data_IF_288166060481
#
_entry.id   IF_288166060481
#
_cell.length_a   1.000
_cell.length_b   1.000
_cell.length_c   1.000
_cell.angle_alpha   90.00
_cell.angle_beta   90.00
_cell.angle_gamma   90.00
#
_symmetry.space_group_name_H-M   'P 1'
#
loop_
_entity.id
_entity.type
_entity.pdbx_description
1 polymer ?
#
# COMPACT_ATOMS: atom_id res chain seq x y z
N UNK A 1 12.55 -43.16 -6.06
CA UNK A 1 11.23 -43.01 -7.55
C UNK A 1 11.14 -44.52 -8.03
N UNK A 2 11.75 -45.61 -8.62
CA UNK A 2 11.53 -46.78 -9.15
C UNK A 2 10.45 -47.29 -7.97
N UNK A 3 11.24 -47.61 -6.95
CA UNK A 3 10.34 -48.17 -5.58
C UNK A 3 8.58 -48.06 -5.52
N UNK A 4 8.82 -46.55 -5.61
CA UNK A 4 7.49 -45.94 -5.22
C UNK A 4 6.70 -46.20 -6.64
N UNK A 5 7.21 -46.58 -7.41
CA UNK A 5 6.12 -46.55 -8.83
C UNK A 5 6.02 -48.16 -8.91
N UNK A 6 6.87 -48.87 -8.46
CA UNK A 6 6.70 -50.26 -8.28
C UNK A 6 5.41 -50.82 -7.45
N UNK A 7 5.47 -50.45 -6.19
CA UNK A 7 4.60 -50.06 -4.97
C UNK A 7 3.32 -49.80 -5.81
N UNK A 8 3.05 -48.88 -6.38
CA UNK A 8 1.56 -47.96 -6.77
C UNK A 8 1.22 -49.20 -8.12
N UNK A 9 2.43 -50.08 -8.72
CA UNK A 9 1.90 -50.81 -9.66
C UNK A 9 1.39 -51.68 -9.23
N UNK A 10 1.97 -52.52 -7.80
CA UNK A 10 1.43 -53.83 -7.35
C UNK A 10 0.47 -54.12 -6.55
N UNK A 11 -0.43 -52.50 -6.64
CA UNK A 11 -2.03 -52.59 -6.20
C UNK A 11 -2.87 -52.83 -7.20
N UNK A 12 -3.47 -53.90 -7.12
CA UNK A 12 -4.71 -53.82 -8.20
C UNK A 12 -5.89 -53.01 -8.24
N UNK A 13 -6.76 -52.62 -9.06
CA UNK A 13 -7.21 -51.27 -8.97
C UNK A 13 -8.67 -51.37 -7.94
N UNK A 14 -8.83 -53.04 -8.49
CA UNK A 14 -10.19 -53.55 -7.39
C UNK A 14 -10.27 -54.50 -6.22
N UNK A 15 -8.82 -53.84 -5.67
CA UNK A 15 -8.48 -54.48 -4.43
C UNK A 15 -9.02 -53.98 -3.33
N UNK A 16 -9.87 -54.20 -2.51
CA UNK A 16 -10.12 -53.18 -0.69
C UNK A 16 -8.76 -53.32 0.07
N UNK A 17 -7.81 -53.29 -0.14
CA UNK A 17 -6.50 -52.95 0.58
C UNK A 17 -5.44 -52.45 -0.38
N UNK A 18 -5.46 -50.30 0.45
CA UNK A 18 -4.15 -49.67 -0.34
C UNK A 18 -2.90 -49.97 0.30
N UNK A 19 -2.31 -49.88 -0.41
CA UNK A 19 -0.61 -49.52 0.16
C UNK A 19 0.55 -48.17 -0.63
N UNK A 20 0.78 -47.33 0.40
CA UNK A 20 1.14 -46.19 0.15
C UNK A 20 2.41 -46.21 0.06
N UNK A 21 3.41 -46.20 -0.75
CA UNK A 21 4.68 -45.83 -0.64
C UNK A 21 5.24 -44.74 0.17
N UNK A 22 6.29 -44.62 1.22
CA UNK A 22 7.14 -43.36 1.99
C UNK A 22 8.45 -43.45 2.18
N UNK A 23 9.14 -42.94 0.98
CA UNK A 23 10.37 -42.53 1.16
C UNK A 23 10.70 -41.42 1.11
N UNK A 24 12.42 -41.21 1.80
CA UNK A 24 13.25 -39.86 1.75
C UNK A 24 13.22 -39.02 0.13
N UNK A 25 13.18 -39.48 -0.91
CA UNK A 25 13.16 -38.58 -1.87
C UNK A 25 12.18 -38.40 -1.86
N UNK A 26 10.81 -38.86 -1.77
CA UNK A 26 9.95 -38.61 -1.72
C UNK A 26 9.11 -37.83 -0.87
N UNK A 27 9.87 -36.95 0.20
CA UNK A 27 9.37 -36.16 1.73
C UNK A 27 10.59 -35.22 0.40
N UNK A 28 11.84 -34.98 0.10
CA UNK A 28 12.09 -34.14 -0.75
C UNK A 28 11.49 -33.32 -1.92
N UNK A 29 10.77 -34.70 -2.70
CA UNK A 29 10.14 -34.11 -4.05
C UNK A 29 9.16 -33.50 -3.48
N UNK A 30 8.50 -33.77 -2.19
CA UNK A 30 7.42 -32.95 -1.59
C UNK A 30 7.59 -31.86 -0.92
N UNK A 31 8.24 -31.25 -0.60
CA UNK A 31 9.53 -29.77 -0.15
C UNK A 31 9.77 -29.43 -1.26
N UNK A 32 10.50 -30.12 -2.48
CA UNK A 32 10.87 -28.98 -3.46
C UNK A 32 9.29 -28.91 -4.20
N UNK A 33 8.17 -29.42 -4.19
CA UNK A 33 7.12 -29.16 -4.88
C UNK A 33 6.15 -28.00 -4.02
N UNK A 34 6.50 -27.67 -2.74
CA UNK A 34 6.18 -27.04 -1.92
C UNK A 34 6.53 -25.66 -2.17
N UNK A 35 8.53 -25.65 -2.75
CA UNK A 35 8.78 -24.85 -2.76
C UNK A 35 8.96 -24.06 -4.43
N UNK A 36 8.38 -24.94 -4.83
CA UNK A 36 8.23 -24.87 -6.29
C UNK A 36 7.03 -23.67 -6.70
N UNK A 37 7.01 -22.37 -6.72
CA UNK A 37 6.12 -21.56 -6.57
C UNK A 37 5.69 -21.31 -8.07
N UNK A 38 4.80 -21.35 -8.51
CA UNK A 38 4.87 -20.96 -9.80
C UNK A 38 4.41 -19.45 -9.79
N UNK A 39 5.36 -18.96 -10.90
CA UNK A 39 5.94 -17.36 -10.99
C UNK A 39 4.18 -16.86 -10.69
N UNK A 40 3.24 -17.23 -11.97
CA UNK A 40 2.70 -16.77 -12.48
C UNK A 40 0.94 -16.65 -11.43
N UNK A 41 1.05 -17.25 -10.50
CA UNK A 41 0.14 -17.32 -9.13
C UNK A 41 0.70 -16.10 -8.00
N UNK A 42 1.91 -16.40 -8.17
CA UNK A 42 2.45 -15.28 -7.16
C UNK A 42 2.34 -13.67 -7.89
N UNK A 43 2.88 -13.47 -9.33
CA UNK A 43 2.34 -12.16 -9.78
C UNK A 43 1.19 -11.55 -9.89
N UNK A 44 0.25 -13.01 -10.14
CA UNK A 44 -1.41 -12.64 -9.95
C UNK A 44 -2.07 -12.41 -8.57
N UNK A 45 -1.19 -12.97 -7.40
CA UNK A 45 -1.48 -12.38 -6.52
C UNK A 45 -0.96 -11.02 -5.76
N UNK A 46 0.20 -10.10 -6.21
CA UNK A 46 0.42 -8.61 -6.55
C UNK A 46 -0.43 -8.40 -6.90
N UNK A 47 -0.40 -8.64 -8.23
CA UNK A 47 -1.55 -7.62 -9.13
C UNK A 47 -3.08 -7.70 -8.56
N UNK A 48 -3.52 -8.32 -8.13
CA UNK A 48 -4.78 -8.61 -7.39
C UNK A 48 -4.83 -7.86 -6.16
N UNK A 49 -4.06 -7.48 -5.18
CA UNK A 49 -3.44 -7.07 -3.87
C UNK A 49 -3.54 -5.76 -4.08
N UNK A 50 -2.39 -5.24 -5.37
CA UNK A 50 -2.16 -3.75 -5.80
C UNK A 50 -3.67 -3.02 -6.47
N UNK A 51 -4.08 -4.01 -7.10
CA UNK A 51 -5.20 -3.62 -8.01
C UNK A 51 -6.31 -3.01 -6.28
N UNK A 52 -6.20 -4.37 -5.57
CA UNK A 52 -7.54 -3.82 -4.45
C UNK A 52 -6.92 -2.58 -3.77
N UNK A 53 -6.01 -2.96 -3.01
CA UNK A 53 -5.29 -1.53 -2.61
C UNK A 53 -5.42 0.03 -3.28
N UNK A 54 -5.33 -0.12 -5.16
CA UNK A 54 -5.41 0.91 -5.82
C UNK A 54 -7.09 1.25 -5.57
N UNK A 55 -8.06 0.19 -5.64
CA UNK A 55 -9.57 0.21 -5.84
C UNK A 55 -9.95 0.59 -4.71
N UNK A 56 -9.99 0.47 -3.62
CA UNK A 56 -9.72 0.91 -2.10
C UNK A 56 -10.08 2.10 -1.64
N UNK A 57 -8.62 2.24 -2.61
CA UNK A 57 -7.69 3.98 -2.45
C UNK A 57 -8.71 4.93 -3.46
N UNK A 58 -9.32 4.56 -4.52
CA UNK A 58 -10.36 5.85 -5.50
C UNK A 58 -11.59 5.65 -4.61
N UNK A 59 -11.55 6.83 -3.98
CA UNK A 59 -12.05 7.14 -3.58
C UNK A 59 -13.12 7.91 -4.50
N UNK A 60 -14.32 8.35 -5.05
CA UNK A 60 -15.44 8.18 -5.99
C UNK A 60 -15.34 9.81 -6.46
N UNK A 61 -14.77 10.66 -5.54
CA UNK A 61 -15.07 12.31 -5.56
C UNK A 61 -14.47 13.04 -6.35
N UNK A 62 -14.85 13.18 -7.54
CA UNK A 62 -14.32 14.16 -8.75
C UNK A 62 -13.47 15.36 -8.25
N UNK A 63 -13.99 16.20 -7.18
CA UNK A 63 -13.84 17.45 -6.87
C UNK A 63 -12.41 16.98 -5.36
N UNK A 64 -12.27 16.27 -4.64
CA UNK A 64 -11.12 16.05 -4.11
C UNK A 64 -10.08 14.51 -4.06
N UNK A 65 -10.20 14.72 -5.43
CA UNK A 65 -9.51 13.64 -5.74
C UNK A 65 -7.81 13.23 -4.98
N UNK A 66 -7.92 12.12 -4.36
CA UNK A 66 -6.47 11.36 -3.48
C UNK A 66 -6.75 10.23 -3.85
N UNK A 67 -7.06 10.09 -5.51
CA UNK A 67 -6.55 8.48 -5.71
C UNK A 67 -5.16 8.43 -6.35
N UNK A 68 -4.92 9.86 -6.40
CA UNK A 68 -2.82 9.99 -7.08
C UNK A 68 -2.17 9.94 -5.92
N UNK A 69 -2.50 10.19 -5.22
CA UNK A 69 -1.75 9.89 -3.70
C UNK A 69 -2.30 8.57 -2.81
N UNK A 70 -3.01 7.81 -3.13
CA UNK A 70 -3.51 6.29 -2.87
C UNK A 70 -2.41 5.81 -4.09
N UNK A 71 -2.54 5.61 -5.25
CA UNK A 71 -1.70 5.08 -5.99
C UNK A 71 -0.20 5.27 -5.57
N UNK A 72 0.19 6.97 -5.46
CA UNK A 72 1.75 7.00 -5.08
C UNK A 72 2.23 6.08 -3.94
N UNK A 73 1.21 6.20 -2.96
CA UNK A 73 1.49 5.80 -1.84
C UNK A 73 1.71 3.71 -2.08
N UNK A 74 0.46 3.29 -2.37
CA UNK A 74 0.70 1.81 -2.70
C UNK A 74 1.96 1.47 -3.38
N UNK A 75 2.96 2.45 -4.27
CA UNK A 75 3.45 2.02 -5.17
C UNK A 75 4.93 2.38 -3.96
N UNK A 76 5.13 3.20 -3.50
CA UNK A 76 6.12 3.49 -2.82
C UNK A 76 5.93 2.72 -1.67
N UNK A 77 4.91 1.85 -1.29
CA UNK A 77 5.33 0.84 -0.29
C UNK A 77 5.88 -0.62 -1.03
N UNK A 78 5.74 -0.59 -2.00
CA UNK A 78 5.71 -2.12 -3.10
C UNK A 78 7.75 -1.93 -3.34
N UNK A 79 7.42 -1.01 -3.72
CA UNK A 79 8.90 -0.43 -4.00
C UNK A 79 9.69 -0.54 -2.29
N UNK A 80 9.49 -0.01 -1.08
CA UNK A 80 10.11 -0.42 0.13
C UNK A 80 10.16 -1.94 0.67
N UNK A 81 9.31 -3.00 -0.24
CA UNK A 81 9.04 -4.31 -0.04
C UNK A 81 10.00 -4.26 -0.91
N UNK A 82 10.66 -4.25 -1.92
CA UNK A 82 11.19 -4.73 -3.14
C UNK A 82 12.77 -4.21 -2.13
N UNK A 83 12.77 -3.01 -1.91
CA UNK A 83 14.08 -2.48 -1.62
C UNK A 83 14.91 -3.41 -0.35
N UNK A 84 13.81 -3.66 0.38
CA UNK A 84 14.20 -4.33 1.80
C UNK A 84 14.54 -5.71 1.42
N UNK A 85 13.85 -6.57 0.37
CA UNK A 85 14.23 -7.70 0.52
C UNK A 85 15.35 -8.00 -0.31
N UNK A 86 15.81 -6.93 -1.48
CA UNK A 86 16.90 -6.66 -2.27
C UNK A 86 17.87 -6.53 -1.17
N UNK A 87 18.11 -5.63 -0.33
CA UNK A 87 19.17 -5.97 0.97
C UNK A 87 19.07 -7.52 1.57
N UNK A 88 18.60 -8.06 1.85
CA UNK A 88 18.23 -9.29 2.61
C UNK A 88 18.86 -9.61 1.76
N UNK A 89 18.90 -10.25 0.45
CA UNK A 89 19.39 -10.56 -0.73
C UNK A 89 21.25 -10.71 -0.72
N UNK A 90 21.34 -9.29 -0.60
CA UNK A 90 22.76 -8.45 -0.51
C UNK A 90 23.87 -9.02 0.89
N UNK A 91 22.84 -9.23 1.78
CA UNK A 91 22.99 -9.57 3.08
C UNK A 91 23.18 -11.28 3.52
N UNK A 92 22.96 -11.65 2.45
CA UNK A 92 22.91 -13.17 2.07
C UNK A 92 22.03 -13.73 3.27
N UNK A 93 21.01 -13.21 3.54
CA UNK A 93 20.33 -14.17 4.06
C UNK A 93 19.24 -15.17 2.84
N UNK A 94 19.38 -16.10 3.48
CA UNK A 94 18.24 -16.90 2.97
C UNK A 94 17.31 -16.99 2.34
N UNK A 95 16.35 -17.16 1.10
CA UNK A 95 14.80 -17.08 0.77
C UNK A 95 14.43 -17.95 1.12
N UNK A 96 13.18 -18.18 1.73
CA UNK A 96 12.67 -19.47 2.00
C UNK A 96 11.46 -19.30 1.50
N UNK A 97 10.35 -20.67 1.04
CA UNK A 97 9.41 -20.19 0.54
C UNK A 97 7.98 -19.03 1.92
N UNK A 98 7.89 -18.75 3.02
CA UNK A 98 7.14 -18.35 3.39
C UNK A 98 7.09 -16.72 2.95
N UNK A 99 9.18 -16.74 3.05
CA UNK A 99 9.41 -15.51 2.76
C UNK A 99 9.09 -14.56 1.14
N UNK A 100 8.68 -15.67 0.43
CA UNK A 100 8.07 -15.33 -1.03
C UNK A 100 7.03 -15.06 -1.13
N UNK A 101 5.96 -15.96 -0.53
CA UNK A 101 4.45 -16.13 -0.32
C UNK A 101 4.02 -14.82 0.56
N UNK A 102 4.18 -15.20 1.54
CA UNK A 102 3.46 -14.49 2.47
C UNK A 102 3.89 -12.98 3.20
N UNK A 103 5.38 -12.61 3.15
CA UNK A 103 6.05 -11.47 3.12
C UNK A 103 5.84 -10.72 2.56
N UNK A 104 5.53 -10.38 1.49
CA UNK A 104 5.40 -8.92 1.09
C UNK A 104 3.76 -8.73 0.94
N UNK A 105 2.94 -9.73 1.00
CA UNK A 105 1.62 -9.78 1.05
C UNK A 105 1.28 -9.06 2.90
N UNK A 106 2.17 -9.34 4.15
CA UNK A 106 1.99 -8.90 5.40
C UNK A 106 2.83 -7.62 5.46
N UNK A 107 3.81 -7.47 4.60
CA UNK A 107 4.46 -6.03 4.61
C UNK A 107 3.64 -4.90 3.70
N UNK A 108 3.11 -5.13 2.70
CA UNK A 108 2.32 -4.66 1.87
C UNK A 108 0.72 -3.81 2.90
N UNK A 109 0.66 -5.05 3.28
CA UNK A 109 -1.01 -4.45 4.29
C UNK A 109 0.10 -3.40 5.65
N UNK A 110 0.97 -3.72 6.37
CA UNK A 110 1.18 -2.80 7.13
C UNK A 110 1.78 -1.72 6.94
N UNK A 111 2.34 -1.57 5.47
CA UNK A 111 3.01 -0.60 5.04
C UNK A 111 1.91 0.82 4.35
N UNK A 112 0.59 -0.05 4.10
CA UNK A 112 -0.36 0.49 3.46
C UNK A 112 -1.06 0.74 4.58
N UNK A 113 -1.64 0.21 5.78
CA UNK A 113 -2.30 1.22 6.91
C UNK A 113 -0.84 2.59 7.11
N UNK A 114 -0.05 3.01 7.22
CA UNK A 114 0.58 3.69 7.68
C UNK A 114 0.53 4.92 6.27
N UNK A 115 0.66 4.55 5.37
CA UNK A 115 0.14 5.74 4.23
C UNK A 115 -1.31 6.24 4.19
N UNK A 116 -2.50 5.28 4.79
CA UNK A 116 -3.83 5.77 4.78
C UNK A 116 -3.43 6.19 5.65
N UNK A 117 -3.05 6.42 6.95
CA UNK A 117 -3.61 7.50 8.16
C UNK A 117 -2.69 8.71 7.70
N UNK A 118 -1.70 8.55 6.89
CA UNK A 118 -1.13 9.94 7.28
C UNK A 118 -1.44 10.54 5.95
N UNK A 119 -2.21 10.18 4.85
CA UNK A 119 -3.08 10.75 3.83
C UNK A 119 -3.98 11.44 3.99
N UNK A 120 -4.85 10.49 4.92
CA UNK A 120 -5.83 10.48 5.86
C UNK A 120 -5.72 11.76 6.97
N UNK A 121 -4.55 12.20 7.44
CA UNK A 121 -4.60 13.06 8.58
C UNK A 121 -4.24 14.56 7.66
N UNK A 122 -3.38 14.21 6.41
CA UNK A 122 -3.20 15.38 5.80
C UNK A 122 -4.79 16.66 4.96
N UNK A 123 -5.30 15.30 4.44
CA UNK A 123 -6.54 15.87 4.20
C UNK A 123 -7.39 16.67 5.26
N UNK A 124 -7.32 15.97 6.43
CA UNK A 124 -7.97 16.65 7.71
C UNK A 124 -7.46 17.84 7.64
N UNK A 125 -5.85 17.97 7.68
CA UNK A 125 -5.32 19.57 7.98
C UNK A 125 -5.03 19.99 6.87
N UNK A 126 -5.13 19.67 5.91
CA UNK A 126 -5.02 20.58 4.41
C UNK A 126 -6.68 21.27 4.58
N UNK A 127 -7.34 20.64 4.66
CA UNK A 127 -9.04 22.10 5.00
C UNK A 127 -9.11 23.03 5.86
N UNK A 128 -7.69 22.97 7.04
CA UNK A 128 -7.80 23.79 7.46
C UNK A 128 -7.28 24.98 7.15
N UNK A 129 -7.93 26.26 7.02
CA UNK A 129 -7.51 27.40 6.23
C UNK A 129 -6.85 27.79 7.98
N UNK A 130 -6.19 27.51 8.74
CA UNK A 130 -5.78 28.85 9.71
C UNK A 130 -4.62 28.21 9.26
N UNK A 131 -3.82 27.35 8.85
CA UNK A 131 -2.45 26.81 8.56
C UNK A 131 -2.25 27.18 7.19
N UNK A 132 -0.69 28.31 7.26
CA UNK A 132 -0.67 28.71 5.54
C UNK A 132 0.44 27.75 5.19
N UNK A 133 0.47 27.71 3.67
CA UNK A 133 0.25 26.48 2.95
C UNK A 133 1.71 25.47 3.04
N UNK A 134 2.83 26.32 3.34
CA UNK A 134 4.39 25.97 3.65
C UNK A 134 4.12 24.67 4.83
N UNK A 135 3.66 25.13 5.89
CA UNK A 135 3.74 24.64 7.31
C UNK A 135 2.61 23.52 7.42
N UNK A 136 1.63 22.87 6.19
CA UNK A 136 0.82 21.87 6.23
C UNK A 136 1.19 20.64 6.44
N UNK A 137 2.50 20.52 5.35
CA UNK A 137 3.31 19.35 5.80
C UNK A 137 3.93 18.70 6.83
N UNK A 138 4.41 20.41 7.73
CA UNK A 138 5.26 19.94 8.39
C UNK A 138 4.29 19.51 9.90
N UNK A 139 3.11 20.19 9.83
CA UNK A 139 2.26 20.13 10.99
C UNK A 139 1.21 19.06 10.83
N UNK A 140 1.09 18.18 10.00
CA UNK A 140 0.27 17.18 9.78
C UNK A 140 1.95 16.23 10.05
N UNK A 141 2.28 16.35 9.84
CA UNK A 141 3.90 15.04 10.19
C UNK A 141 4.19 15.09 11.79
N UNK A 142 4.07 16.09 12.17
CA UNK A 142 4.63 16.57 13.81
C UNK A 142 3.04 15.80 14.50
N UNK A 143 2.16 15.95 13.97
CA UNK A 143 1.16 15.47 14.59
C UNK A 143 0.74 13.91 14.32
N UNK A 144 0.65 13.05 13.44
CA UNK A 144 0.55 12.03 12.61
C UNK A 144 1.81 11.38 12.81
N UNK A 145 2.87 11.73 12.34
CA UNK A 145 4.28 11.04 12.19
C UNK A 145 5.21 10.31 13.93
N UNK A 146 4.66 10.72 14.54
CA UNK A 146 4.98 10.71 15.82
C UNK A 146 4.41 9.02 16.56
N UNK A 147 2.73 8.91 15.78
CA UNK A 147 2.00 7.70 15.87
C UNK A 147 2.59 6.95 14.82
N UNK A 148 3.08 7.21 13.61
CA UNK A 148 3.53 6.15 12.66
C UNK A 148 4.86 5.45 12.78
N UNK A 149 6.00 6.58 13.78
CA UNK A 149 6.57 6.00 14.45
C UNK A 149 6.82 4.93 15.16
N UNK A 150 5.94 5.35 16.42
CA UNK A 150 5.56 4.62 17.26
C UNK A 150 5.21 3.04 17.08
N UNK A 151 4.29 2.92 16.15
CA UNK A 151 3.76 1.49 15.22
C UNK A 151 4.85 1.11 14.68
N UNK A 152 6.12 1.88 13.64
CA UNK A 152 6.99 1.09 13.42
C UNK A 152 7.66 0.36 13.91
N UNK A 153 8.29 1.24 15.37
CA UNK A 153 9.34 0.45 16.17
C UNK A 153 8.67 -0.90 17.05
N UNK A 154 7.41 -0.32 17.52
CA UNK A 154 6.88 -1.79 17.93
C UNK A 154 6.73 -3.08 16.90
N UNK A 155 6.08 -2.62 15.47
CA UNK A 155 6.48 -3.88 14.62
C UNK A 155 7.79 -4.30 14.67
N UNK A 156 9.07 -3.40 14.25
CA UNK A 156 10.16 -3.70 14.22
C UNK A 156 10.90 -4.41 15.49
N UNK A 157 10.49 -4.14 16.33
CA UNK A 157 11.02 -4.72 17.83
C UNK A 157 10.01 -6.09 17.98
N UNK A 158 8.52 -6.29 17.58
CA UNK A 158 7.84 -7.35 17.41
C UNK A 158 9.00 -8.89 16.78
N UNK A 159 8.91 -7.68 15.60
CA UNK A 159 10.04 -8.79 14.45
C UNK A 159 11.45 -9.22 14.92
N UNK A 160 11.83 -8.23 15.61
CA UNK A 160 13.38 -8.85 16.43
C UNK A 160 13.35 -9.73 17.39
N UNK A 161 12.25 -9.63 18.02
CA UNK A 161 11.59 -10.77 18.93
C UNK A 161 11.61 -12.27 18.23
N UNK A 162 10.59 -11.97 17.53
CA UNK A 162 10.38 -13.57 16.81
C UNK A 162 11.83 -14.01 16.00
N UNK A 163 12.85 -13.47 16.31
CA UNK A 163 14.11 -13.98 15.25
C UNK A 163 14.69 -14.60 16.22
N UNK A 164 14.50 -14.45 17.74
CA UNK A 164 14.46 -15.06 18.29
C UNK A 164 14.32 -16.55 18.73
N UNK A 165 12.92 -17.19 17.85
CA UNK A 165 12.74 -18.73 17.70
C UNK A 165 14.05 -19.19 17.47
N UNK A 166 14.09 -20.60 17.82
CA UNK A 166 15.03 -21.35 17.34
C UNK A 166 14.87 -22.28 15.54
N UNK A 167 13.77 -21.76 15.27
CA UNK A 167 13.69 -22.17 13.54
C UNK A 167 14.28 -21.42 13.07
N UNK A 168 14.93 -22.10 12.39
CA UNK A 168 16.11 -21.63 11.37
C UNK A 168 15.22 -20.55 10.64
N UNK A 169 14.09 -21.37 9.58
CA UNK A 169 13.22 -20.84 8.66
C UNK A 169 12.66 -19.40 9.02
N UNK A 170 11.96 -19.60 10.63
CA UNK A 170 11.15 -18.41 11.31
C UNK A 170 12.27 -17.11 11.56
N UNK A 171 13.14 -17.58 11.81
CA UNK A 171 14.45 -16.62 12.10
C UNK A 171 14.59 -15.64 11.14
N UNK A 172 15.06 -16.31 9.93
CA UNK A 172 15.51 -15.65 8.36
C UNK A 172 14.09 -14.89 8.00
N UNK A 173 12.69 -15.16 7.90
CA UNK A 173 11.53 -14.20 7.95
C UNK A 173 11.47 -13.26 8.58
N UNK A 174 11.21 -13.10 10.16
CA UNK A 174 11.59 -12.48 10.80
C UNK A 174 12.52 -10.87 10.74
N UNK A 175 13.73 -11.71 10.21
CA UNK A 175 14.66 -10.78 10.61
C UNK A 175 14.34 -10.24 8.76
N UNK A 176 13.88 -10.53 7.68
CA UNK A 176 13.37 -10.15 6.72
C UNK A 176 12.35 -9.14 6.55
N UNK A 177 11.08 -9.33 7.42
CA UNK A 177 10.28 -8.72 7.90
C UNK A 177 10.60 -7.38 8.86
N UNK A 178 11.37 -7.05 9.45
CA UNK A 178 12.04 -6.07 10.53
C UNK A 178 12.72 -4.84 9.47
N UNK A 179 13.73 -5.90 8.50
CA UNK A 179 14.61 -4.96 6.91
C UNK A 179 13.00 -4.26 6.55
N UNK A 180 12.55 -4.79 6.00
CA UNK A 180 10.88 -4.50 4.55
C UNK A 180 10.56 -3.60 5.79
N UNK A 181 10.20 -3.68 7.62
CA UNK A 181 9.23 -2.32 8.03
C UNK A 181 10.42 -1.49 8.09
N UNK A 182 11.27 -1.06 8.48
CA UNK A 182 12.31 -0.22 8.93
C UNK A 182 12.43 0.90 7.09
N UNK A 183 12.50 -0.14 6.14
CA UNK A 183 12.64 1.03 4.65
C UNK A 183 10.91 1.11 4.66
N UNK A 184 10.35 0.81 5.29
CA UNK A 184 8.78 1.09 4.71
C UNK A 184 8.66 2.09 6.07
N UNK A 185 9.32 2.25 6.64
CA UNK A 185 8.71 3.37 7.74
C UNK A 185 10.23 4.47 7.38
N UNK A 186 11.25 4.13 6.64
CA UNK A 186 12.05 5.31 5.77
C UNK A 186 11.52 5.96 4.70
N UNK A 187 11.14 5.08 3.81
CA UNK A 187 9.77 5.69 2.39
C UNK A 187 8.68 6.70 3.01
N UNK A 188 7.77 6.04 4.22
CA UNK A 188 6.93 6.26 4.58
C UNK A 188 6.50 7.60 5.02
N UNK A 189 7.87 8.31 6.12
CA UNK A 189 8.65 9.33 6.64
C UNK A 189 8.53 10.10 6.00
N UNK A 190 9.60 9.99 4.77
CA UNK A 190 11.23 10.86 4.37
C UNK A 190 9.70 11.19 2.76
N UNK A 191 9.81 10.08 1.94
CA UNK A 191 9.08 9.94 0.60
C UNK A 191 7.62 10.70 0.36
N UNK A 192 6.99 9.63 1.22
CA UNK A 192 5.84 10.03 1.31
C UNK A 192 4.96 11.60 1.15
N UNK A 193 5.45 12.24 2.27
CA UNK A 193 5.17 13.76 2.80
C UNK A 193 5.40 14.76 1.41
N UNK A 194 6.65 14.24 1.05
CA UNK A 194 7.39 14.73 -0.54
C UNK A 194 6.13 14.84 -1.88
N UNK A 195 5.91 13.16 -1.28
CA UNK A 195 4.78 13.07 -2.63
C UNK A 195 3.33 13.96 -2.12
N UNK A 196 2.54 14.01 -0.83
CA UNK A 196 2.11 14.80 -0.47
C UNK A 196 1.84 16.29 -0.73
N UNK A 197 3.36 17.15 -0.30
CA UNK A 197 3.59 18.19 -0.57
C UNK A 197 3.52 18.74 -1.76
N UNK A 198 3.76 17.69 -3.19
CA UNK A 198 4.00 17.86 -4.49
C UNK A 198 2.44 17.38 -5.11
N UNK A 199 1.76 17.02 -4.48
CA UNK A 199 0.11 16.94 -4.65
C UNK A 199 -0.87 18.09 -4.64
N UNK A 200 -0.14 18.77 -3.19
CA UNK A 200 -0.87 19.86 -2.66
C UNK A 200 -0.90 20.78 -3.61
N UNK A 201 0.40 21.26 -3.90
CA UNK A 201 0.58 22.37 -5.00
C UNK A 201 0.57 22.14 -6.28
N UNK A 202 -0.01 20.74 -6.75
CA UNK A 202 -0.57 20.48 -8.14
C UNK A 202 -2.14 20.58 -7.79
N UNK A 203 -2.58 20.46 -6.71
CA UNK A 203 -4.08 20.76 -6.16
C UNK A 203 -4.22 22.33 -6.48
N UNK A 204 -3.43 22.98 -6.05
CA UNK A 204 -3.84 24.71 -5.75
C UNK A 204 -3.81 25.33 -7.61
N UNK A 205 -2.90 24.29 -8.15
CA UNK A 205 -2.87 24.77 -9.73
C UNK A 205 -4.40 24.02 -10.35
N UNK A 206 -5.14 23.57 -9.82
CA UNK A 206 -6.28 23.06 -10.25
C UNK A 206 -6.57 21.91 -11.49
N UNK A 207 -4.92 21.35 -11.47
CA UNK A 207 -4.58 20.60 -12.60
C UNK A 207 -4.96 18.63 -12.32
N UNK A 208 -5.65 17.90 -13.28
CA UNK A 208 -6.07 16.59 -13.36
C UNK A 208 -5.22 16.10 -12.86
N UNK A 209 -5.67 14.51 -11.80
CA UNK A 209 -5.04 13.72 -11.44
C UNK A 209 -4.41 12.84 -12.33
N UNK A 210 -4.39 12.75 -13.23
CA UNK A 210 -4.05 11.18 -14.56
C UNK A 210 -3.26 11.97 -15.34
N UNK A 211 -3.57 12.96 -15.76
CA UNK A 211 -2.52 13.62 -16.91
C UNK A 211 -2.13 14.89 -16.39
N UNK A 212 -1.14 15.17 -16.50
CA UNK A 212 -0.54 16.57 -16.04
C UNK A 212 -0.43 17.71 -16.97
N UNK A 213 -1.41 17.73 -17.69
CA UNK A 213 -1.71 18.63 -19.14
C UNK A 213 -2.66 18.65 -19.10
N UNK A 214 -3.74 18.64 -18.74
CA UNK A 214 -4.95 18.49 -19.08
C UNK A 214 -5.42 19.45 -17.82
N UNK A 215 -6.45 21.02 -18.02
CA UNK A 215 -6.81 21.28 -16.95
C UNK A 215 -8.56 20.74 -16.59
N UNK A 216 -9.10 20.48 -15.51
CA UNK A 216 -9.92 20.19 -15.39
C UNK A 216 -11.34 21.14 -15.29
N UNK A 217 -11.87 20.40 -16.13
CA UNK A 217 -13.42 21.33 -16.70
C UNK A 217 -14.59 21.53 -15.31
N UNK A 218 -14.06 21.04 -14.28
CA UNK A 218 -14.68 21.05 -13.21
C UNK A 218 -14.63 22.61 -12.76
N UNK A 219 -15.45 23.61 -13.03
CA UNK A 219 -16.17 24.27 -12.25
C UNK A 219 -16.34 23.96 -10.83
N UNK A 220 -15.98 23.97 -9.62
CA UNK A 220 -16.89 24.06 -8.45
C UNK A 220 -17.81 25.50 -8.41
N UNK A 221 -18.82 25.58 -8.84
CA UNK A 221 -20.07 26.19 -8.26
C UNK A 221 -20.32 26.19 -6.13
N UNK A 222 -19.13 27.07 -6.31
CA UNK A 222 -19.15 26.87 -4.81
C UNK A 222 -19.77 28.51 -4.76
N UNK A 223 -21.41 28.50 -4.64
CA UNK A 223 -22.50 29.27 -4.31
C UNK A 223 -21.85 29.73 -2.63
N UNK A 224 -20.61 30.76 -2.73
CA UNK A 224 -20.22 31.64 -1.79
C UNK A 224 -21.37 32.29 -1.33
N UNK A 225 -22.05 31.84 -0.19
CA UNK A 225 -23.04 32.13 0.48
C UNK A 225 -22.55 33.28 1.44
N UNK A 226 -22.07 34.08 1.13
CA UNK A 226 -21.57 35.39 1.90
C UNK A 226 -22.34 35.64 3.13
N UNK A 227 -22.51 35.69 4.28
CA UNK A 227 -23.58 36.06 5.19
C UNK A 227 -24.07 37.50 5.19
N UNK A 228 -24.91 37.93 4.83
CA UNK A 228 -25.91 39.58 4.64
C UNK A 228 -25.25 40.10 5.81
N UNK A 229 -24.51 41.03 5.86
CA UNK A 229 -24.91 41.73 7.24
C UNK A 229 -25.87 43.19 6.88
N UNK A 230 -27.08 43.26 7.61
CA UNK A 230 -28.61 43.96 7.38
C UNK A 230 -27.48 45.31 7.04
N UNK A 231 -28.08 45.73 5.66
CA UNK A 231 -27.93 47.15 5.54
C UNK A 231 -29.33 47.75 4.72
N UNK A 232 -29.69 48.87 5.50
CA UNK A 232 -31.34 48.79 5.27
C UNK A 232 -31.24 49.60 3.61
N UNK A 233 -32.40 49.70 3.49
CA UNK A 233 -32.58 49.36 1.86
C UNK A 233 -32.79 50.62 1.04
N UNK A 234 -32.12 50.65 -0.64
CA UNK A 234 -31.72 51.65 -1.66
C UNK A 234 -31.44 51.05 -2.67
N UNK A 235 -32.67 50.86 -3.65
CA UNK A 235 -33.02 51.34 -4.94
C UNK A 235 -31.42 50.85 -5.94
N UNK A 236 -31.11 49.49 -6.78
CA UNK A 236 -31.43 49.68 -8.31
C UNK A 236 -31.30 48.68 -8.55
N UNK A 237 -32.27 48.01 -9.23
CA UNK A 237 -32.48 47.10 -10.49
C UNK A 237 -31.21 46.56 -11.50
N UNK A 238 -30.52 45.71 -11.37
CA UNK A 238 -29.42 45.41 -12.73
C UNK A 238 -29.94 43.78 -13.38
N UNK A 239 -30.36 43.50 -14.50
CA UNK A 239 -30.62 42.40 -14.99
C UNK A 239 -29.39 42.00 -14.78
N UNK A 240 -28.77 40.83 -14.68
CA UNK A 240 -27.56 40.06 -15.57
C UNK A 240 -27.85 39.18 -16.59
N UNK A 241 -27.46 38.54 -17.35
CA UNK A 241 -28.16 37.96 -18.35
C UNK A 241 -27.43 36.05 -18.03
N UNK A 242 -28.51 35.02 -18.24
CA UNK A 242 -27.97 33.78 -18.13
C UNK A 242 -26.59 33.71 -18.93
N UNK A 243 -25.78 32.79 -18.44
CA UNK A 243 -24.74 32.16 -19.07
C UNK A 243 -24.57 31.10 -20.27
N UNK A 244 -23.71 30.97 -21.15
CA UNK A 244 -24.32 30.22 -21.93
C UNK A 244 -23.99 28.82 -21.87
N UNK A 245 -25.04 27.72 -22.41
CA UNK A 245 -25.25 26.39 -22.28
C UNK A 245 -24.42 26.00 -23.51
N UNK A 246 -22.86 24.81 -22.61
CA UNK A 246 -22.47 24.09 -23.74
C UNK A 246 -22.63 22.83 -24.25
N UNK A 247 -23.15 22.21 -24.72
CA UNK A 247 -23.36 20.88 -25.51
C UNK A 247 -21.68 20.04 -25.30
#
# INVERSE_FOLDING_TARGET
>A
RTYVEVVHQSVAPNSTQKVLPFTTTTLDDILKSFSDVSVIRVASGYLLMLAYACLTMLRWDCSKSQGAVGLAGVLLVALSVAAGLGLCSLIGISFNAATTQVLPFLALGVGVDDVFLLAHAFSETGQNKRIPFEDRTGECLKRTGASVALTSISNVTAFFMAALIPIPALRAFSLQAAVVVVFNFAMVLLIFPAILSMDLYRREDRRLDIFCCFTSPCVSRVIQVEPQAYTEPHSNTRYNPPPPICV
#
